data_IF_346993583775
#
_entry.id   IF_346993583775
#
_cell.length_a   1.000
_cell.length_b   1.000
_cell.length_c   1.000
_cell.angle_alpha   90.00
_cell.angle_beta   90.00
_cell.angle_gamma   90.00
#
_symmetry.space_group_name_H-M   'P 1'
#
loop_
_entity.id
_entity.type
_entity.pdbx_description
1 polymer ?
#
# COMPACT_ATOMS: atom_id res chain seq x y z
N UNK A 1 -12.25 -8.06 -19.88
CA UNK A 1 -11.21 -8.17 -19.21
C UNK A 1 -11.26 -7.02 -17.97
N UNK A 2 -11.98 -7.38 -17.36
CA UNK A 2 -12.41 -6.46 -15.91
C UNK A 2 -11.58 -6.69 -14.58
N UNK A 3 -10.55 -7.67 -14.71
CA UNK A 3 -10.32 -8.04 -13.70
C UNK A 3 -8.98 -6.78 -12.88
N UNK A 4 -8.13 -6.32 -13.43
CA UNK A 4 -7.60 -5.22 -13.47
C UNK A 4 -7.97 -3.89 -12.41
N UNK A 5 -9.31 -3.36 -13.27
CA UNK A 5 -10.33 -2.17 -12.22
C UNK A 5 -10.49 -2.55 -11.15
N UNK A 6 -10.27 -3.07 -10.72
CA UNK A 6 -11.12 -3.65 -9.40
C UNK A 6 -10.11 -4.00 -8.38
N UNK A 7 -8.72 -3.97 -9.13
CA UNK A 7 -7.73 -3.73 -7.93
C UNK A 7 -6.92 -2.30 -8.19
N UNK A 8 -7.02 -1.86 -8.76
CA UNK A 8 -6.64 -0.44 -8.84
C UNK A 8 -6.96 0.52 -8.02
N UNK A 9 -8.54 0.15 -8.29
CA UNK A 9 -9.41 1.22 -7.35
C UNK A 9 -9.07 0.64 -5.73
N UNK A 10 -8.98 -0.18 -5.49
CA UNK A 10 -8.82 -0.96 -3.62
C UNK A 10 -7.20 -0.62 -3.32
N UNK A 11 -6.01 -0.41 -4.37
CA UNK A 11 -4.88 0.26 -4.37
C UNK A 11 -5.10 1.76 -4.34
N UNK A 12 -5.51 2.48 -4.38
CA UNK A 12 -5.53 3.89 -4.33
C UNK A 12 -6.37 4.21 -3.26
N UNK A 13 -7.32 3.21 -3.10
CA UNK A 13 -8.18 3.50 -1.10
C UNK A 13 -6.84 3.56 -0.38
N UNK A 14 -6.13 1.87 -0.69
CA UNK A 14 -4.95 2.22 0.62
C UNK A 14 -4.05 3.68 0.41
N UNK A 15 -3.88 3.97 -0.36
CA UNK A 15 -3.45 5.56 -0.51
C UNK A 15 -3.87 7.03 0.07
N UNK A 16 -5.17 6.73 0.18
CA UNK A 16 -5.82 7.81 0.72
C UNK A 16 -5.55 8.28 2.31
N UNK A 17 -5.65 7.70 3.49
CA UNK A 17 -5.33 8.08 4.87
C UNK A 17 -4.03 6.76 5.24
N UNK A 18 -3.83 6.09 4.73
CA UNK A 18 -2.75 4.94 5.19
C UNK A 18 -1.55 5.47 5.72
N UNK A 19 -1.21 5.77 3.95
CA UNK A 19 0.29 7.12 4.33
C UNK A 19 0.42 7.80 5.63
N UNK A 20 -0.41 8.89 5.20
CA UNK A 20 -0.70 10.03 6.52
C UNK A 20 -0.84 9.56 7.61
N UNK A 21 -1.58 8.59 7.85
CA UNK A 21 -1.47 7.91 9.27
C UNK A 21 -0.34 7.47 10.34
N UNK A 22 0.38 6.17 9.36
CA UNK A 22 1.45 6.16 8.91
C UNK A 22 2.99 6.90 9.20
N UNK A 23 2.78 8.29 8.64
CA UNK A 23 3.78 8.90 8.80
C UNK A 23 3.56 9.86 10.20
N UNK A 24 2.55 10.60 10.42
CA UNK A 24 2.25 10.95 11.67
C UNK A 24 2.12 10.14 12.99
N UNK A 25 2.02 9.02 13.20
CA UNK A 25 2.05 7.94 14.06
C UNK A 25 3.30 7.17 14.52
N UNK A 26 4.25 7.14 13.15
CA UNK A 26 5.75 6.45 13.31
C UNK A 26 6.96 7.17 12.35
N UNK A 27 6.66 8.07 12.20
CA UNK A 27 7.45 8.96 11.36
C UNK A 27 7.78 8.31 9.93
N UNK A 28 8.40 9.57 9.28
CA UNK A 28 8.59 8.55 7.57
C UNK A 28 9.95 7.80 7.84
N UNK A 29 9.38 6.45 7.78
CA UNK A 29 10.49 4.93 7.67
C UNK A 29 10.38 4.53 6.03
N UNK A 30 11.88 4.32 5.90
CA UNK A 30 11.87 2.97 4.80
C UNK A 30 10.82 1.93 4.38
N UNK A 31 10.24 1.26 5.51
CA UNK A 31 9.39 0.34 5.85
C UNK A 31 8.91 0.30 7.16
N UNK A 32 7.37 -0.25 7.02
CA UNK A 32 7.08 0.01 8.24
C UNK A 32 6.43 -1.96 8.48
N UNK A 33 6.58 -2.02 9.75
CA UNK A 33 6.07 -3.62 10.01
C UNK A 33 4.77 -3.60 10.24
N UNK A 34 4.26 -4.75 10.00
CA UNK A 34 2.57 -5.18 9.81
C UNK A 34 1.65 -4.82 10.85
N UNK A 35 2.53 -4.75 11.81
CA UNK A 35 1.26 -4.30 13.24
C UNK A 35 0.84 -2.43 12.82
N UNK A 36 2.25 -1.71 12.13
CA UNK A 36 1.74 -0.46 12.17
C UNK A 36 0.75 -0.65 10.85
N UNK A 37 1.01 -1.52 10.00
CA UNK A 37 0.39 -1.18 8.54
C UNK A 37 -1.62 -1.62 9.06
N UNK A 38 -1.59 -2.45 9.77
CA UNK A 38 -2.69 -2.78 10.56
C UNK A 38 -3.47 -2.16 11.48
N UNK A 39 -2.90 -1.04 12.38
CA UNK A 39 -3.38 0.27 12.82
C UNK A 39 -3.55 1.07 12.08
N UNK A 40 -2.63 1.64 11.12
CA UNK A 40 -3.23 2.43 10.32
C UNK A 40 -4.19 2.47 9.06
N UNK A 41 -4.77 0.93 8.68
CA UNK A 41 -5.70 0.67 8.06
C UNK A 41 -7.16 0.38 8.74
N UNK A 42 -6.75 -0.10 10.21
CA UNK A 42 -7.80 0.05 11.23
C UNK A 42 -8.49 1.72 11.73
N UNK A 43 -7.54 2.22 11.53
CA UNK A 43 -8.12 3.89 11.75
C UNK A 43 -8.28 4.58 10.32
N UNK A 44 -7.92 3.86 9.30
CA UNK A 44 -8.17 4.61 8.10
C UNK A 44 -9.89 3.75 7.22
N UNK A 45 -9.70 2.91 7.49
CA UNK A 45 -11.54 2.28 7.32
C UNK A 45 -12.34 1.85 8.05
N UNK A 46 -11.76 1.67 9.43
CA UNK A 46 -13.08 1.30 10.70
C UNK A 46 -12.28 -0.23 10.50
N UNK A 47 -11.82 -1.42 10.06
CA UNK A 47 -11.88 -2.51 10.26
C UNK A 47 -10.55 -2.82 9.32
N UNK A 48 -10.12 -4.25 9.43
CA UNK A 48 -9.05 -4.65 7.89
C UNK A 48 -9.83 -5.23 6.87
N UNK A 49 -9.16 -4.95 5.98
CA UNK A 49 -9.65 -5.09 4.77
C UNK A 49 -9.24 -6.62 4.63
N UNK A 50 -10.05 -7.40 3.80
CA UNK A 50 -9.39 -8.77 2.83
C UNK A 50 -8.39 -9.02 2.73
N UNK A 51 -8.21 -7.85 1.80
CA UNK A 51 -6.91 -7.22 1.03
C UNK A 51 -6.04 -6.44 1.68
N UNK A 52 -5.57 -6.73 2.68
CA UNK A 52 -4.24 -6.53 3.48
C UNK A 52 -3.32 -6.11 3.40
N UNK A 53 -3.25 -7.37 2.27
CA UNK A 53 -1.51 -7.68 2.11
C UNK A 53 -1.26 -7.45 1.19
N UNK A 54 -1.81 -6.42 0.50
CA UNK A 54 -1.57 -5.38 -0.81
C UNK A 54 -0.83 -4.00 -0.13
N UNK A 55 -1.69 -3.76 1.31
CA UNK A 55 -0.78 -2.76 1.83
C UNK A 55 0.42 -3.18 2.05
N UNK A 56 0.87 -4.33 2.92
CA UNK A 56 1.71 -4.85 3.63
C UNK A 56 2.92 -5.05 2.31
N UNK A 57 2.18 -5.24 0.48
CA UNK A 57 3.45 -5.09 -0.43
C UNK A 57 3.39 -3.37 -0.59
N UNK A 58 3.40 -2.41 -0.27
CA UNK A 58 2.86 -1.18 -1.17
C UNK A 58 4.14 -0.76 0.67
N UNK A 59 3.75 -1.21 1.99
CA UNK A 59 4.45 -0.43 3.33
C UNK A 59 5.49 -1.00 3.64
N UNK A 60 5.47 -2.60 3.77
CA UNK A 60 6.41 -3.76 4.53
C UNK A 60 7.69 -3.40 3.88
N UNK A 61 8.79 -4.50 4.31
CA UNK A 61 9.79 -5.01 3.66
C UNK A 61 9.32 -6.20 2.76
N UNK A 62 9.69 -6.68 2.62
CA UNK A 62 9.91 -8.16 1.98
C UNK A 62 9.87 -9.49 2.86
N UNK A 63 10.64 -9.46 3.91
CA UNK A 63 10.81 -10.34 5.13
C UNK A 63 9.39 -10.50 6.06
N UNK A 64 8.95 -8.89 6.49
CA UNK A 64 7.82 -9.31 7.07
C UNK A 64 6.44 -9.13 6.44
N UNK A 65 6.37 -9.43 5.09
CA UNK A 65 5.31 -9.78 4.34
C UNK A 65 5.37 -11.33 4.23
N UNK A 66 6.48 -11.79 4.08
CA UNK A 66 6.51 -13.41 3.92
C UNK A 66 5.79 -13.75 5.31
N UNK A 67 6.93 -13.52 6.18
CA UNK A 67 6.39 -14.08 7.52
C UNK A 67 5.00 -13.81 7.83
N UNK A 68 4.08 -12.61 7.84
CA UNK A 68 2.70 -12.52 8.25
C UNK A 68 1.83 -13.02 7.45
N UNK A 69 2.16 -13.09 6.12
CA UNK A 69 1.54 -13.93 5.37
C UNK A 69 1.26 -15.07 4.76
N UNK A 70 2.77 -15.60 5.35
CA UNK A 70 2.95 -16.96 5.01
C UNK A 70 3.03 -17.59 3.48
N UNK A 71 2.82 -16.29 2.58
CA UNK A 71 2.97 -16.46 1.27
C UNK A 71 4.76 -16.85 0.64
N UNK A 72 4.48 -17.11 -0.56
CA UNK A 72 5.95 -17.15 -1.43
C UNK A 72 6.23 -15.86 -2.13
N UNK A 73 7.60 -16.15 -2.17
CA UNK A 73 8.14 -14.69 -3.16
C UNK A 73 7.88 -14.58 -4.22
N UNK A 74 7.14 -15.60 -5.14
CA UNK A 74 6.13 -14.75 -6.24
C UNK A 74 5.26 -14.58 -5.77
N UNK A 75 4.62 -14.79 -4.92
CA UNK A 75 3.17 -13.61 -4.36
C UNK A 75 3.67 -12.39 -3.83
N UNK A 76 4.85 -11.98 -3.49
CA UNK A 76 4.92 -10.82 -3.09
C UNK A 76 5.62 -10.21 -3.97
N UNK A 77 6.38 -10.35 -5.17
CA UNK A 77 6.45 -9.98 -6.55
C UNK A 77 4.86 -9.84 -7.85
N UNK A 78 4.17 -10.89 -7.47
CA UNK A 78 2.46 -10.88 -7.95
C UNK A 78 2.10 -9.61 -7.77
N UNK A 79 1.98 -9.31 -6.26
CA UNK A 79 1.30 -7.83 -5.42
C UNK A 79 2.36 -6.89 -6.11
N UNK A 80 3.26 -6.68 -6.52
CA UNK A 80 4.00 -5.83 -6.52
C UNK A 80 4.00 -5.07 -7.97
N UNK A 81 4.03 -6.14 -9.16
CA UNK A 81 3.60 -6.18 -10.17
C UNK A 81 2.20 -5.50 -10.27
N UNK A 82 0.80 -6.45 -9.76
CA UNK A 82 0.09 -5.28 -9.73
C UNK A 82 -0.46 -4.10 -9.60
N UNK A 83 0.37 -4.06 -8.29
CA UNK A 83 0.27 -2.60 -7.50
C UNK A 83 1.18 -1.51 -8.51
N UNK A 84 2.03 -1.86 -9.22
CA UNK A 84 3.28 -1.07 -9.83
C UNK A 84 2.23 -0.91 -11.49
N UNK A 85 2.03 -1.95 -12.07
CA UNK A 85 1.03 -1.82 -13.32
C UNK A 85 -0.62 -0.58 -12.60
N UNK A 86 -0.99 -0.38 -11.40
CA UNK A 86 -1.94 0.31 -11.19
C UNK A 86 -1.40 1.43 -10.60
N UNK A 87 -0.55 1.97 -10.51
CA UNK A 87 0.33 3.24 -9.70
C UNK A 87 1.40 3.53 -9.72
N UNK A 88 2.39 2.85 -10.63
CA UNK A 88 3.73 2.84 -10.80
C UNK A 88 3.97 3.20 -12.13
N UNK A 89 3.09 3.06 -13.49
CA UNK A 89 3.40 3.17 -14.43
C UNK A 89 4.39 1.76 -15.01
N UNK A 90 3.49 0.51 -14.38
CA UNK A 90 4.01 -0.59 -14.32
C UNK A 90 5.63 -0.60 -13.88
N UNK A 91 6.38 -0.36 -12.99
CA UNK A 91 7.31 -0.51 -12.10
C UNK A 91 6.96 -1.22 -10.86
N UNK A 92 7.68 -2.14 -10.09
CA UNK A 92 7.24 -3.08 -9.38
C UNK A 92 8.40 -2.98 -8.24
N UNK A 93 9.22 -1.89 -8.20
CA UNK A 93 10.72 -1.78 -7.01
C UNK A 93 10.19 -0.54 -6.60
N UNK A 94 9.19 0.20 -6.39
CA UNK A 94 8.91 1.36 -5.54
C UNK A 94 8.65 1.45 -3.97
N UNK A 95 9.43 2.54 -3.48
CA UNK A 95 9.75 2.52 -2.34
C UNK A 95 9.06 2.85 -1.91
N UNK A 96 8.90 2.91 -0.62
CA UNK A 96 7.17 3.42 0.96
C UNK A 96 7.52 4.65 0.07
N UNK A 97 9.11 5.49 0.25
CA UNK A 97 8.86 7.38 -0.21
C UNK A 97 8.45 7.23 -1.54
N UNK A 98 8.38 6.72 -2.39
CA UNK A 98 7.44 6.79 -3.49
C UNK A 98 5.98 6.39 -3.38
N UNK A 99 5.28 5.66 -2.44
CA UNK A 99 4.12 5.47 -2.36
C UNK A 99 3.63 6.51 -1.72
N UNK A 100 4.46 7.38 -0.45
CA UNK A 100 3.87 8.37 0.54
C UNK A 100 3.93 9.67 -0.85
N UNK A 101 4.74 9.79 -1.44
CA UNK A 101 4.40 11.06 -2.75
C UNK A 101 3.64 10.83 -3.69
N UNK A 102 2.94 9.76 -3.87
CA UNK A 102 1.99 9.49 -4.86
C UNK A 102 0.53 9.52 -3.97
N UNK A 103 0.63 9.38 -2.85
CA UNK A 103 -0.51 9.85 -1.70
C UNK A 103 -0.93 10.92 -1.70
N UNK A 104 0.59 12.01 -1.33
CA UNK A 104 0.09 13.27 -1.63
C UNK A 104 -0.04 13.95 -2.63
N UNK A 105 0.26 13.79 -3.87
CA UNK A 105 -0.34 13.85 -5.39
C UNK A 105 -1.96 13.54 -5.39
N UNK A 106 -2.07 12.26 -4.87
CA UNK A 106 -3.70 12.29 -4.81
C UNK A 106 -4.92 13.13 -4.05
N UNK A 107 -3.87 12.92 -3.15
CA UNK A 107 -5.04 14.07 -1.93
C UNK A 107 -4.49 15.59 -2.61
N UNK A 108 -3.99 16.12 -3.09
CA UNK A 108 -4.06 17.24 -4.11
C UNK A 108 -5.10 17.62 -5.04
N UNK A 109 -5.04 16.49 -5.53
CA UNK A 109 -5.60 15.99 -6.76
C UNK A 109 -7.43 16.32 -6.06
N UNK A 110 -7.69 15.07 -4.80
CA UNK A 110 -8.95 15.26 -4.57
C UNK A 110 -9.27 16.40 -4.02
N UNK A 111 -8.31 17.55 -3.50
CA UNK A 111 -8.64 18.71 -2.93
C UNK A 111 -9.26 19.81 -3.79
N UNK A 112 -8.53 19.80 -5.24
CA UNK A 112 -8.52 20.61 -6.12
C UNK A 112 -9.88 20.35 -7.03
N UNK A 113 -11.28 19.58 -6.94
CA UNK A 113 -12.10 19.39 -7.24
C UNK A 113 -13.78 19.62 -6.27
#
# INVERSE_FOLDING_TARGET
MLRDIFQSMRARRLLRATPQLLVKQFSSLPYYTPAQVDWALKKAMGKLPNHRYLAYALFCDKRDFLHVTGETAATWESCRRQLGRALFAGRSDFTVGEVMALAEEEAELESSH
#
